data_IF_689199046748
#
_entry.id   IF_689199046748
#
_cell.length_a   1.000
_cell.length_b   1.000
_cell.length_c   1.000
_cell.angle_alpha   90.00
_cell.angle_beta   90.00
_cell.angle_gamma   90.00
#
_symmetry.space_group_name_H-M   'P 1'
#
loop_
_entity.id
_entity.type
_entity.pdbx_description
1 polymer ?
#
# COMPACT_ATOMS: atom_id res chain seq x y z
N UNK A 1 3.05 6.87 19.46
CA UNK A 1 4.09 5.99 18.96
C UNK A 1 4.15 5.56 18.09
N UNK A 2 4.25 5.22 17.08
CA UNK A 2 4.16 4.30 15.88
C UNK A 2 5.58 3.35 16.30
N UNK A 3 5.71 2.31 16.48
CA UNK A 3 7.36 1.61 16.19
C UNK A 3 6.89 1.24 14.90
N UNK A 4 7.89 2.11 14.98
CA UNK A 4 8.55 1.86 13.48
C UNK A 4 9.38 0.61 13.14
N UNK A 5 8.51 -0.55 12.62
CA UNK A 5 9.26 -1.78 12.40
C UNK A 5 10.27 -2.13 11.28
N UNK A 6 11.79 -2.41 11.09
CA UNK A 6 12.32 -2.35 10.41
C UNK A 6 11.69 -3.29 9.37
N UNK A 7 12.27 -3.39 8.09
CA UNK A 7 12.05 -4.63 6.72
C UNK A 7 12.55 -6.04 7.72
N UNK A 8 13.54 -5.97 7.98
CA UNK A 8 14.30 -7.35 8.31
C UNK A 8 13.21 -8.17 9.60
N UNK A 9 12.78 -7.03 10.43
CA UNK A 9 11.32 -7.44 11.17
C UNK A 9 10.38 -8.09 10.77
N UNK A 10 10.31 -7.38 9.92
CA UNK A 10 8.44 -7.73 8.29
C UNK A 10 8.69 -8.83 8.03
N UNK A 11 9.62 -9.52 7.72
CA UNK A 11 10.07 -10.45 6.86
C UNK A 11 9.90 -11.75 8.15
N UNK A 12 10.25 -11.57 9.35
CA UNK A 12 10.02 -13.05 9.79
C UNK A 12 8.83 -12.85 10.60
N UNK A 13 7.55 -12.14 10.33
CA UNK A 13 6.82 -12.01 10.51
C UNK A 13 5.56 -13.01 10.00
N UNK A 14 4.84 -13.51 10.49
CA UNK A 14 3.37 -14.23 10.16
C UNK A 14 2.59 -13.37 8.63
N UNK A 15 1.86 -13.75 8.21
CA UNK A 15 1.47 -13.25 7.05
C UNK A 15 0.23 -12.52 7.51
N UNK A 16 -0.82 -12.91 8.57
CA UNK A 16 -1.80 -11.83 9.42
C UNK A 16 -1.06 -11.00 9.94
N UNK A 17 0.20 -10.97 10.38
CA UNK A 17 1.06 -10.19 11.42
C UNK A 17 1.29 -9.03 10.21
N UNK A 18 1.76 -9.18 9.05
CA UNK A 18 2.24 -8.37 8.60
C UNK A 18 0.81 -7.52 7.63
N UNK A 19 -0.09 -8.49 7.31
CA UNK A 19 -1.69 -7.93 7.49
C UNK A 19 -2.23 -7.12 8.30
N UNK A 20 -1.79 -7.09 9.86
CA UNK A 20 -2.19 -6.24 10.94
C UNK A 20 -1.32 -4.96 10.74
N UNK A 21 -0.18 -4.70 10.44
CA UNK A 21 0.95 -3.82 10.61
C UNK A 21 0.44 -3.10 8.93
N UNK A 22 0.09 -3.68 7.95
CA UNK A 22 -0.72 -3.08 6.72
C UNK A 22 -1.92 -2.17 7.10
N UNK A 23 -2.82 -2.48 7.68
CA UNK A 23 -3.83 -2.05 8.49
C UNK A 23 -3.60 -1.69 9.02
N UNK A 24 -2.95 -1.04 10.46
CA UNK A 24 -2.20 -0.07 10.72
C UNK A 24 -1.95 1.02 10.31
N UNK A 25 -0.70 1.00 10.05
CA UNK A 25 -0.31 1.58 8.63
C UNK A 25 -1.52 2.83 7.58
N UNK A 26 -2.36 1.71 7.55
CA UNK A 26 -3.43 2.88 6.23
C UNK A 26 -4.80 2.95 7.46
N UNK A 27 -4.49 2.72 8.90
CA UNK A 27 -5.43 3.54 9.43
C UNK A 27 -5.43 5.35 9.58
N UNK A 28 -6.66 5.66 9.39
CA UNK A 28 -7.05 7.03 9.60
C UNK A 28 -6.32 7.55 10.31
N UNK A 29 -5.86 8.66 10.87
CA UNK A 29 -5.31 9.44 11.97
C UNK A 29 -6.61 10.20 12.67
N UNK A 30 -6.63 10.28 14.39
CA UNK A 30 -7.02 10.12 15.02
C UNK A 30 -7.78 11.92 14.83
N UNK A 31 -7.38 12.80 13.91
CA UNK A 31 -7.55 14.30 13.85
C UNK A 31 -8.85 13.81 12.98
N UNK A 32 -8.63 13.19 11.58
CA UNK A 32 -8.98 12.70 10.58
C UNK A 32 -10.54 11.94 10.99
N UNK A 33 -10.73 11.08 11.86
CA UNK A 33 -11.43 10.22 12.38
C UNK A 33 -12.42 10.81 12.93
N UNK A 34 -11.84 12.00 14.19
CA UNK A 34 -12.34 12.54 14.92
C UNK A 34 -13.23 14.11 14.02
N UNK A 35 -13.00 14.16 12.94
CA UNK A 35 -14.02 15.31 12.06
C UNK A 35 -14.91 14.48 11.53
N UNK A 36 -15.05 12.76 11.28
CA UNK A 36 -16.10 12.12 10.81
C UNK A 36 -17.29 12.10 11.79
N UNK A 37 -18.78 12.47 11.29
CA UNK A 37 -19.44 12.09 12.35
C UNK A 37 -20.38 10.82 12.46
N UNK A 38 -19.50 10.14 12.07
CA UNK A 38 -20.19 8.51 11.90
C UNK A 38 -19.66 7.71 14.19
N UNK A 39 -19.94 6.61 14.06
CA UNK A 39 -20.18 6.06 15.33
C UNK A 39 -18.56 5.44 15.14
N UNK A 40 -18.51 5.17 16.64
CA UNK A 40 -16.89 4.85 16.77
C UNK A 40 -16.31 3.54 15.85
N UNK A 41 -17.58 2.37 16.17
CA UNK A 41 -16.82 1.72 15.43
C UNK A 41 -17.17 1.82 13.98
N UNK A 42 -17.36 2.81 13.25
CA UNK A 42 -17.37 2.85 11.91
C UNK A 42 -16.19 3.38 11.73
N UNK A 43 -15.70 4.58 12.32
CA UNK A 43 -13.98 5.19 12.69
C UNK A 43 -13.41 4.17 12.85
N UNK A 44 -13.37 3.17 13.47
CA UNK A 44 -12.08 2.29 13.78
C UNK A 44 -11.67 1.63 12.48
N UNK A 45 -13.02 1.07 11.51
CA UNK A 45 -12.59 0.44 10.16
C UNK A 45 -12.42 1.58 9.11
N UNK A 46 -11.76 2.73 9.26
CA UNK A 46 -11.93 3.65 8.09
C UNK A 46 -9.98 3.68 8.46
N UNK A 47 -9.65 2.99 6.92
CA UNK A 47 -8.33 2.59 6.24
C UNK A 47 -8.46 3.10 4.75
N UNK A 48 -7.18 3.74 4.53
CA UNK A 48 -6.77 4.41 3.11
C UNK A 48 -7.15 2.98 2.33
N UNK A 49 -7.19 3.41 1.03
CA UNK A 49 -7.31 2.06 -0.35
C UNK A 49 -7.14 2.82 -1.57
N UNK A 50 -6.29 1.48 -1.87
CA UNK A 50 -6.21 2.35 -3.73
C UNK A 50 -7.18 2.72 -3.99
N UNK A 51 -7.48 3.68 -5.46
CA UNK A 51 -8.21 4.14 -5.72
C UNK A 51 -8.07 3.08 -7.15
N UNK A 52 -9.52 2.01 -7.29
CA UNK A 52 -9.12 0.99 -7.89
C UNK A 52 -9.85 1.16 -9.21
N UNK A 53 -10.71 2.52 -9.45
CA UNK A 53 -11.82 2.74 -10.59
C UNK A 53 -11.16 3.33 -11.92
N UNK A 54 -9.62 3.41 -11.72
CA UNK A 54 -8.87 3.95 -13.12
C UNK A 54 -9.70 5.18 -13.90
N UNK A 55 -10.16 5.75 -13.18
CA UNK A 55 -10.99 7.29 -13.58
C UNK A 55 -10.15 7.98 -12.79
N UNK A 56 -9.49 9.33 -14.37
CA UNK A 56 -9.31 10.72 -13.48
C UNK A 56 -7.67 10.56 -12.82
N UNK A 57 -7.03 11.02 -12.08
CA UNK A 57 -5.77 11.33 -11.25
C UNK A 57 -5.50 9.77 -9.91
N UNK A 58 -5.97 8.93 -10.36
CA UNK A 58 -5.80 7.66 -9.47
C UNK A 58 -3.89 7.61 -9.48
N UNK A 59 -3.56 7.71 -9.51
CA UNK A 59 -2.17 7.62 -9.63
C UNK A 59 -1.42 8.53 -8.41
N UNK A 60 -1.67 9.57 -8.53
CA UNK A 60 -1.53 10.84 -7.37
C UNK A 60 -1.92 10.09 -5.99
N UNK A 61 -2.90 9.52 -5.96
CA UNK A 61 -3.56 8.87 -4.77
C UNK A 61 -3.29 7.73 -4.38
N UNK A 62 -2.90 7.22 -5.31
CA UNK A 62 -2.09 5.73 -5.32
C UNK A 62 -0.98 5.33 -4.61
N UNK A 63 -0.06 6.36 -5.26
CA UNK A 63 1.44 6.66 -4.74
C UNK A 63 1.38 7.29 -3.50
N UNK A 64 0.21 8.37 -3.30
CA UNK A 64 0.19 8.32 -1.65
C UNK A 64 0.24 7.45 -0.37
N UNK A 65 -0.72 6.77 -1.05
CA UNK A 65 -0.89 5.03 0.13
C UNK A 65 0.15 4.23 -0.24
N UNK A 66 1.21 4.16 -1.37
CA UNK A 66 2.59 3.61 -1.14
C UNK A 66 4.12 4.49 -0.09
N UNK A 67 3.11 5.43 -0.19
CA UNK A 67 4.16 6.97 0.36
C UNK A 67 4.10 6.33 2.19
N UNK A 68 3.05 5.93 2.62
CA UNK A 68 3.09 5.27 3.69
C UNK A 68 4.31 4.34 4.54
N UNK A 69 4.31 3.59 3.58
CA UNK A 69 5.89 2.46 3.27
C UNK A 69 7.06 2.90 3.38
N UNK A 70 7.48 4.12 3.01
CA UNK A 70 8.54 4.45 2.78
C UNK A 70 9.70 4.57 3.47
N UNK A 71 9.44 4.48 4.88
CA UNK A 71 10.27 4.29 5.96
C UNK A 71 11.15 2.17 5.56
N UNK A 72 10.32 1.59 4.43
CA UNK A 72 10.19 -0.01 4.72
C UNK A 72 11.29 -0.06 3.53
N UNK A 73 11.67 1.02 2.79
CA UNK A 73 12.90 0.95 1.99
C UNK A 73 12.23 1.10 0.01
N UNK A 74 10.91 1.39 0.31
CA UNK A 74 10.59 0.94 -1.23
C UNK A 74 11.11 1.85 -2.70
N UNK A 75 11.73 2.95 -2.14
CA UNK A 75 12.41 4.06 -2.98
C UNK A 75 14.24 3.34 -2.96
N UNK A 76 14.33 2.37 -2.22
CA UNK A 76 15.62 2.18 -2.44
C UNK A 76 16.05 1.21 -3.76
N UNK A 77 14.94 0.54 -3.42
CA UNK A 77 14.41 -0.66 -4.27
C UNK A 77 13.55 -1.04 -5.54
N UNK A 78 13.53 0.61 -6.08
CA UNK A 78 12.24 0.66 -7.21
C UNK A 78 12.92 2.02 -7.82
N UNK A 79 13.06 1.79 -9.30
CA UNK A 79 13.78 3.18 -10.07
C UNK A 79 12.37 4.21 -10.10
N UNK A 80 11.31 3.01 -10.08
CA UNK A 80 10.00 3.36 -10.95
C UNK A 80 8.71 1.98 -10.46
N UNK A 81 7.46 2.46 -9.15
CA UNK A 81 6.60 1.71 -8.74
C UNK A 81 5.51 1.94 -8.66
N UNK A 82 4.83 1.60 -9.93
CA UNK A 82 3.28 2.16 -9.90
C UNK A 82 2.30 0.83 -9.65
N UNK A 83 1.14 1.48 -9.27
CA UNK A 83 0.34 0.67 -8.68
C UNK A 83 -0.97 1.28 -9.93
N UNK A 84 -1.63 0.44 -10.89
CA UNK A 84 -2.60 1.03 -11.71
C UNK A 84 -3.65 0.05 -11.86
N UNK A 85 -5.10 0.76 -12.11
CA UNK A 85 -6.18 -0.05 -12.13
C UNK A 85 -6.63 0.98 -13.36
N UNK A 86 -7.52 0.08 -14.20
CA UNK A 86 -8.10 0.20 -15.77
C UNK A 86 -8.83 -0.98 -16.04
N UNK A 87 -10.11 -0.21 -16.42
CA UNK A 87 -11.37 -1.13 -16.93
C UNK A 87 -11.33 -2.41 -16.54
N UNK A 88 -11.22 -3.16 -14.50
CA UNK A 88 -11.32 -4.27 -14.12
C UNK A 88 -9.50 -4.97 -13.95
N UNK A 89 -9.33 -4.66 -15.02
CA UNK A 89 -7.75 -4.99 -14.33
C UNK A 89 -6.87 -3.93 -13.28
N UNK A 90 -5.85 -4.51 -13.04
CA UNK A 90 -5.06 -3.98 -11.95
C UNK A 90 -3.60 -5.02 -12.56
N UNK A 91 -2.76 -3.81 -12.53
CA UNK A 91 -1.43 -3.71 -12.93
C UNK A 91 -0.72 -3.05 -11.59
N UNK A 92 0.60 -3.58 -11.48
CA UNK A 92 1.64 -3.23 -10.60
C UNK A 92 2.44 -3.67 -11.05
N UNK A 93 3.37 -2.52 -11.62
CA UNK A 93 4.56 -2.25 -12.55
C UNK A 93 5.49 -1.79 -11.63
N UNK A 94 7.21 -2.06 -12.07
CA UNK A 94 7.78 -1.68 -11.58
C UNK A 94 9.13 -2.35 -12.17
N UNK A 95 10.35 -1.09 -11.71
CA UNK A 95 11.50 -1.20 -12.29
C UNK A 95 12.52 -0.98 -10.64
N UNK A 96 13.30 -2.28 -10.71
CA UNK A 96 14.73 -2.29 -9.95
C UNK A 96 15.71 -1.43 -10.31
N UNK A 97 16.25 -0.87 -9.25
CA UNK A 97 17.21 -0.35 -9.16
C UNK A 97 18.30 -1.11 -9.72
N UNK A 98 19.16 -0.03 -10.78
CA UNK A 98 20.46 -0.60 -11.28
C UNK A 98 19.60 -1.92 -12.16
N UNK A 99 18.84 -2.34 -12.91
CA UNK A 99 18.17 -2.58 -13.90
C UNK A 99 17.24 -1.77 -15.34
N UNK A 100 17.35 -2.22 -16.11
CA UNK A 100 16.73 -1.69 -17.28
C UNK A 100 15.58 -2.26 -17.61
N UNK A 101 15.01 -3.34 -17.06
CA UNK A 101 13.86 -4.26 -17.08
C UNK A 101 12.16 -3.66 -16.38
N UNK A 102 11.40 -3.77 -17.38
CA UNK A 102 10.27 -3.27 -17.00
C UNK A 102 9.35 -4.75 -16.78
N UNK A 103 9.26 -4.69 -14.87
CA UNK A 103 8.10 -5.86 -14.61
C UNK A 103 6.94 -5.56 -14.43
N UNK A 104 6.11 -6.51 -14.99
CA UNK A 104 4.22 -6.20 -14.67
C UNK A 104 3.61 -7.63 -14.18
N UNK A 105 3.39 -6.69 -12.68
CA UNK A 105 2.52 -8.28 -12.53
C UNK A 105 0.63 -8.09 -12.19
N UNK A 106 0.42 -8.72 -12.52
CA UNK A 106 -1.33 -8.94 -12.20
C UNK A 106 -1.30 -9.13 -11.16
N UNK A 107 -2.18 -7.95 -10.84
CA UNK A 107 -3.45 -7.68 -9.26
C UNK A 107 -4.33 -7.71 -9.38
N UNK A 108 -5.22 -8.06 -10.55
CA UNK A 108 -6.81 -7.87 -10.83
C UNK A 108 -7.22 -8.99 -9.73
N UNK A 109 -8.32 -8.64 -9.30
CA UNK A 109 -9.15 -9.06 -8.24
C UNK A 109 -8.40 -9.12 -6.49
N UNK A 110 -7.42 -8.06 -6.53
CA UNK A 110 -6.46 -8.18 -5.09
C UNK A 110 -7.01 -6.99 -4.36
N UNK A 111 -7.14 -7.03 -3.31
CA UNK A 111 -7.43 -6.05 -1.88
C UNK A 111 -6.17 -4.91 -1.85
N UNK A 112 -6.63 -3.62 -1.38
CA UNK A 112 -5.45 -2.80 -1.38
C UNK A 112 -4.24 -3.80 0.00
N UNK A 113 -4.61 -4.52 0.86
CA UNK A 113 -3.96 -5.25 1.73
C UNK A 113 -2.71 -6.31 1.46
N UNK A 114 -3.50 -6.59 0.05
CA UNK A 114 -2.90 -7.83 -0.86
C UNK A 114 -1.85 -7.38 -1.77
N UNK A 115 -2.10 -6.27 -2.20
CA UNK A 115 -1.51 -5.61 -3.31
C UNK A 115 0.17 -5.12 -2.44
N UNK A 116 -0.20 -4.29 -1.28
CA UNK A 116 0.85 -3.70 -0.52
C UNK A 116 1.79 -5.05 0.04
N UNK A 117 0.95 -6.01 0.36
CA UNK A 117 1.81 -7.04 1.09
C UNK A 117 2.68 -7.84 -0.12
N UNK A 118 2.24 -7.95 -1.38
CA UNK A 118 2.67 -8.46 -2.21
C UNK A 118 3.97 -7.99 -3.06
N UNK A 119 3.84 -6.15 -2.64
CA UNK A 119 4.84 -5.19 -2.54
C UNK A 119 6.03 -5.42 -1.87
N UNK A 120 5.44 -5.51 -0.48
CA UNK A 120 6.30 -5.85 0.20
C UNK A 120 7.73 -7.17 0.51
N UNK A 121 6.77 -7.93 -0.55
CA UNK A 121 7.45 -9.24 -0.50
C UNK A 121 9.10 -8.74 -1.88
N UNK A 122 8.71 -8.19 -2.17
CA UNK A 122 9.75 -8.14 -3.59
C UNK A 122 10.53 -6.95 -3.49
N UNK A 123 10.66 -6.54 -2.16
CA UNK A 123 11.85 -5.76 -0.89
C UNK A 123 13.03 -6.49 -0.78
#
# INVERSE_FOLDING_TARGET
MQNDITLKELKQKTKEQVFEYINEKLSFEEIILNSLRYSEDFKKNQHYRFDMTGLGNTEHHNKSILDKFTDLGLFEKFDMLLVRFYNRSGELKYVYNDKNEVHVDDISGMGTREIIYKILQKL
#
